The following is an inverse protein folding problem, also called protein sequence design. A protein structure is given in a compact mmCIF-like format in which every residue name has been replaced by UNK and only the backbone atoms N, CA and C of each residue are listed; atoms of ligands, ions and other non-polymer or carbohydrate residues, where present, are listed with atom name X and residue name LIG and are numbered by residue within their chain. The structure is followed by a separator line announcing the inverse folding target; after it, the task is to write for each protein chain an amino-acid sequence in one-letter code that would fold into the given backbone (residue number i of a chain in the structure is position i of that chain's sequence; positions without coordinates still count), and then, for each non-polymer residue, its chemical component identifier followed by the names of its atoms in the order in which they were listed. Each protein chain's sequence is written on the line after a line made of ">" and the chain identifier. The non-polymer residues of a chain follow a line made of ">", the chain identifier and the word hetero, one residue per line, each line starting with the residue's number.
data_IF_448552173667
#
_entry.id   IF_448552173667
#
_cell.length_a   1.000
_cell.length_b   1.000
_cell.length_c   1.000
_cell.angle_alpha   90.00
_cell.angle_beta   90.00
_cell.angle_gamma   90.00
#
_symmetry.space_group_name_H-M   'P 1'
#
loop_
_entity.id
_entity.type
_entity.pdbx_description
1 polymer ?
#
# COMPACT_ATOMS: atom_id res chain seq x y z
N UNK A 1 33.54 -18.45 -9.66
CA UNK A 1 32.42 -17.62 -9.54
C UNK A 1 32.26 -16.34 -10.26
N UNK A 2 31.14 -16.05 -10.50
CA UNK A 2 31.12 -14.63 -11.33
C UNK A 2 30.69 -13.53 -10.61
N UNK A 3 30.79 -14.11 -8.89
CA UNK A 3 30.66 -12.83 -7.38
C UNK A 3 31.69 -13.27 -6.37
N UNK A 4 32.28 -12.37 -5.87
CA UNK A 4 33.16 -12.74 -4.53
C UNK A 4 32.04 -12.46 -3.63
N UNK A 5 32.46 -13.96 -2.87
CA UNK A 5 31.43 -14.27 -1.14
C UNK A 5 32.83 -14.38 -0.44
N UNK A 6 32.52 -14.21 0.90
CA UNK A 6 33.42 -14.95 2.40
C UNK A 6 32.02 -15.61 2.99
N UNK A 7 32.62 -16.30 3.72
CA UNK A 7 32.42 -16.97 4.99
C UNK A 7 33.17 -17.26 6.22
N UNK A 8 32.19 -16.54 7.20
CA UNK A 8 32.75 -16.07 8.39
C UNK A 8 32.85 -17.87 9.29
N UNK A 9 33.86 -17.55 10.17
CA UNK A 9 34.42 -18.83 11.15
C UNK A 9 33.01 -19.35 11.78
N UNK A 10 31.90 -20.66 11.73
CA UNK A 10 30.57 -20.79 12.11
C UNK A 10 29.40 -20.47 11.45
N UNK A 11 29.50 -20.09 10.46
CA UNK A 11 28.25 -19.21 9.34
C UNK A 11 27.87 -20.71 8.48
N UNK A 12 26.86 -20.90 8.22
CA UNK A 12 26.37 -22.07 7.53
C UNK A 12 26.67 -22.13 5.89
N UNK A 13 26.28 -20.54 5.38
CA UNK A 13 25.91 -20.21 4.01
C UNK A 13 27.07 -18.59 3.84
N UNK A 14 27.40 -18.82 2.30
CA UNK A 14 28.54 -17.94 2.28
C UNK A 14 27.34 -16.15 2.18
N UNK A 15 28.33 -15.31 2.09
CA UNK A 15 27.56 -13.68 1.71
C UNK A 15 28.77 -13.34 0.79
N UNK A 16 28.04 -12.74 0.04
CA UNK A 16 28.44 -11.62 -1.02
C UNK A 16 28.71 -10.41 -0.65
N UNK A 17 29.94 -10.19 -1.38
CA UNK A 17 30.47 -8.77 -0.62
C UNK A 17 29.69 -7.77 -0.98
N UNK A 18 28.95 -7.52 -1.96
CA UNK A 18 28.11 -6.45 -2.32
C UNK A 18 26.99 -6.47 -0.97
N UNK A 19 26.35 -7.68 -0.08
CA UNK A 19 25.19 -7.25 0.66
C UNK A 19 26.10 -7.37 1.96
N UNK A 20 27.58 -6.91 2.32
CA UNK A 20 27.88 -6.26 3.64
C UNK A 20 27.69 -5.09 3.47
N UNK A 21 27.42 -4.74 2.79
CA UNK A 21 27.17 -3.07 2.86
C UNK A 21 28.18 -1.78 2.05
N UNK A 22 27.99 -0.50 2.44
CA UNK A 22 29.21 0.54 1.53
C UNK A 22 30.66 0.13 2.44
N UNK A 23 31.66 -0.04 1.39
CA UNK A 23 32.82 -0.62 2.39
C UNK A 23 33.39 -1.60 1.90
N UNK A 24 32.59 -2.55 1.39
CA UNK A 24 32.84 -3.69 1.53
C UNK A 24 32.76 -4.73 -0.32
N UNK A 25 32.50 -3.35 -1.28
CA UNK A 25 32.84 -4.02 -2.45
C UNK A 25 34.50 -4.71 -2.81
N UNK A 26 34.67 -5.41 -3.78
CA UNK A 26 35.85 -5.84 -4.33
C UNK A 26 36.94 -4.98 -4.50
N UNK A 27 36.80 -3.93 -5.25
CA UNK A 27 37.15 -2.96 -5.48
C UNK A 27 37.65 -1.55 -4.32
N UNK A 28 36.46 -1.38 -3.20
CA UNK A 28 36.76 -0.78 -2.00
C UNK A 28 37.97 -1.64 -1.31
N UNK A 29 37.75 -3.37 -1.10
CA UNK A 29 38.37 -3.97 -0.21
C UNK A 29 39.75 -3.62 -0.97
N UNK A 30 40.05 -3.97 -2.20
CA UNK A 30 41.36 -3.79 -2.65
C UNK A 30 41.82 -2.69 -2.94
N UNK A 31 41.23 -1.01 -2.75
CA UNK A 31 41.95 -0.12 -2.36
C UNK A 31 42.59 0.22 -1.01
N UNK A 32 41.48 -0.65 0.29
CA UNK A 32 42.35 -0.55 1.44
C UNK A 32 43.23 -1.05 1.39
N UNK A 33 43.64 -2.85 1.06
CA UNK A 33 44.62 -3.18 0.96
C UNK A 33 45.64 -2.32 0.38
N UNK A 34 45.93 -2.06 -0.67
CA UNK A 34 46.47 -1.27 -1.79
C UNK A 34 46.89 0.29 -1.02
N UNK A 35 46.51 0.45 0.46
CA UNK A 35 46.50 1.79 1.26
C UNK A 35 46.24 3.09 0.39
N UNK A 36 45.43 3.23 -0.61
CA UNK A 36 44.83 4.18 -1.15
C UNK A 36 43.70 4.70 -0.85
N UNK A 37 43.09 3.73 0.44
CA UNK A 37 41.64 4.66 1.22
C UNK A 37 41.68 3.54 2.89
N UNK A 38 41.12 4.30 3.71
CA UNK A 38 41.11 4.28 4.85
C UNK A 38 39.40 2.72 4.57
N UNK A 39 39.67 1.99 5.87
CA UNK A 39 38.19 1.30 6.08
C UNK A 39 37.70 2.01 6.31
N UNK A 40 36.12 2.19 5.82
CA UNK A 40 35.11 2.41 6.93
C UNK A 40 34.17 1.43 7.64
N UNK A 41 34.47 1.39 8.99
CA UNK A 41 34.07 0.77 9.29
C UNK A 41 32.14 0.38 9.04
N UNK A 42 31.46 -0.54 8.76
CA UNK A 42 29.89 -0.64 8.79
C UNK A 42 29.52 0.27 9.85
N UNK A 43 28.96 1.21 9.64
CA UNK A 43 27.76 2.13 10.51
C UNK A 43 26.55 1.32 10.16
N UNK A 44 26.01 0.38 11.32
CA UNK A 44 24.81 0.26 11.49
C UNK A 44 23.73 1.16 11.29
N UNK A 45 23.05 1.51 10.20
CA UNK A 45 21.69 2.57 9.89
C UNK A 45 20.65 2.14 11.41
N UNK A 46 21.20 3.45 11.65
CA UNK A 46 19.99 3.47 13.17
C UNK A 46 18.74 2.80 12.32
N UNK A 47 18.53 2.18 13.91
CA UNK A 47 17.03 1.55 13.18
C UNK A 47 16.12 2.55 12.77
N UNK A 48 15.59 1.91 11.64
CA UNK A 48 14.64 2.89 11.09
C UNK A 48 12.81 2.72 12.16
N UNK A 49 13.17 4.14 12.69
CA UNK A 49 12.08 4.26 13.40
C UNK A 49 10.38 3.26 12.89
N UNK A 50 10.27 2.24 13.37
CA UNK A 50 8.84 1.84 13.03
C UNK A 50 8.23 2.69 13.75
N UNK A 51 7.13 2.59 12.95
CA UNK A 51 5.45 3.14 13.06
C UNK A 51 5.20 2.32 14.14
N UNK A 52 4.29 2.84 15.36
CA UNK A 52 3.70 2.25 16.43
C UNK A 52 2.80 1.00 15.22
N UNK A 53 2.80 -0.06 16.33
CA UNK A 53 1.61 -1.18 15.73
C UNK A 53 0.51 -1.01 15.97
N UNK A 54 -1.08 -1.79 16.10
CA UNK A 54 -1.38 -2.05 16.76
C UNK A 54 -1.42 -2.70 17.80
N UNK A 55 -2.18 -2.32 19.17
CA UNK A 55 -1.99 -3.14 20.16
C UNK A 55 -2.66 -4.69 20.09
N UNK A 56 -2.47 -6.06 20.99
CA UNK A 56 -2.96 -6.92 20.63
C UNK A 56 -3.90 -7.26 21.74
N UNK A 57 -4.95 -7.79 20.98
CA UNK A 57 -6.49 -8.08 22.18
C UNK A 57 -5.58 -9.44 23.06
N UNK A 58 -5.22 -8.89 24.67
CA UNK A 58 -4.60 -9.97 25.01
C UNK A 58 -6.08 -11.23 25.18
N UNK A 59 -6.75 -10.52 26.41
CA UNK A 59 -8.34 -11.17 26.24
C UNK A 59 -8.73 -12.09 24.86
N UNK A 60 -8.91 -12.17 23.92
CA UNK A 60 -9.34 -12.79 22.90
C UNK A 60 -8.43 -13.80 22.30
N UNK A 61 -7.03 -13.62 23.03
CA UNK A 61 -6.00 -14.47 22.56
C UNK A 61 -5.97 -15.16 23.56
N UNK A 62 -6.42 -14.69 25.20
CA UNK A 62 -6.25 -16.10 25.64
C UNK A 62 -7.47 -16.92 26.10
N UNK A 63 -8.67 -16.98 25.53
CA UNK A 63 -9.80 -17.26 25.67
C UNK A 63 -9.10 -18.55 24.07
N UNK A 64 -8.65 -18.11 23.23
CA UNK A 64 -8.44 -18.61 21.98
C UNK A 64 -7.05 -19.94 22.65
N UNK A 65 -6.67 -20.04 23.80
CA UNK A 65 -6.04 -20.52 24.50
C UNK A 65 -4.45 -20.40 24.80
N UNK A 66 -4.46 -19.53 24.35
CA UNK A 66 -2.80 -18.60 24.25
C UNK A 66 -2.08 -19.30 25.78
N UNK A 67 -0.83 -19.05 25.96
CA UNK A 67 -0.04 -19.32 27.42
C UNK A 67 -0.13 -18.42 27.80
N UNK A 68 0.24 -18.37 29.18
CA UNK A 68 0.46 -17.48 30.60
C UNK A 68 1.98 -16.27 29.75
N UNK A 69 2.67 -17.60 28.92
CA UNK A 69 4.10 -16.68 28.21
C UNK A 69 3.77 -15.84 27.00
N UNK A 70 3.10 -15.99 26.51
CA UNK A 70 1.92 -15.06 25.46
C UNK A 70 1.42 -14.03 26.12
N UNK A 71 1.22 -14.13 27.18
CA UNK A 71 0.43 -13.02 27.80
C UNK A 71 1.06 -11.64 28.57
N UNK A 72 2.01 -12.50 29.22
CA UNK A 72 3.47 -12.05 29.46
C UNK A 72 3.85 -10.95 28.36
N UNK A 73 4.19 -11.45 27.71
CA UNK A 73 4.84 -10.78 25.72
C UNK A 73 3.63 -9.55 25.35
N UNK A 74 2.48 -10.32 25.33
CA UNK A 74 1.88 -9.29 25.18
C UNK A 74 1.45 -8.40 25.67
N UNK A 75 1.27 -7.59 27.05
CA UNK A 75 1.39 -6.93 28.03
C UNK A 75 2.82 -5.96 27.94
N UNK A 76 3.69 -6.38 27.75
CA UNK A 76 4.80 -6.05 27.39
C UNK A 76 4.82 -4.94 25.79
N UNK A 77 4.41 -5.37 25.54
CA UNK A 77 4.13 -5.35 23.88
C UNK A 77 3.18 -4.07 23.77
N UNK A 78 1.77 -4.57 23.75
CA UNK A 78 1.04 -3.04 24.32
C UNK A 78 1.76 -2.59 25.01
N UNK A 79 2.55 -2.17 25.84
CA UNK A 79 2.82 -0.99 26.52
C UNK A 79 3.55 -0.54 25.82
N UNK A 80 4.47 -1.02 25.34
CA UNK A 80 5.54 0.00 24.60
C UNK A 80 4.89 0.66 23.30
N UNK A 81 3.66 -0.26 22.35
CA UNK A 81 2.97 0.37 20.75
C UNK A 81 2.10 1.55 22.02
N UNK A 82 1.47 1.12 23.09
CA UNK A 82 0.64 2.36 23.64
C UNK A 82 1.64 3.86 23.99
N UNK A 83 3.05 3.57 24.43
CA UNK A 83 3.64 4.99 24.78
C UNK A 83 4.43 5.44 23.32
N UNK A 84 4.92 4.96 22.33
CA UNK A 84 4.65 5.29 20.67
C UNK A 84 3.47 5.95 20.83
N UNK A 85 2.43 5.49 20.50
CA UNK A 85 0.98 6.06 20.20
C UNK A 85 0.88 7.55 20.98
N UNK A 86 1.39 7.45 22.35
CA UNK A 86 0.91 8.62 22.86
C UNK A 86 1.82 9.88 22.54
N UNK A 87 3.33 9.53 22.13
CA UNK A 87 3.96 10.14 21.68
C UNK A 87 3.35 10.75 20.60
N UNK A 88 3.49 10.01 19.57
CA UNK A 88 2.73 10.38 18.12
C UNK A 88 1.62 11.80 18.52
N UNK A 89 0.21 10.95 19.23
CA UNK A 89 -0.65 12.16 19.66
C UNK A 89 -0.32 13.29 20.36
N UNK A 90 0.80 13.39 21.19
CA UNK A 90 1.37 14.84 21.58
C UNK A 90 2.03 15.19 20.81
N UNK A 91 3.01 14.74 19.79
CA UNK A 91 3.70 15.62 18.73
C UNK A 91 3.02 15.88 17.29
N UNK A 92 1.73 15.42 17.41
CA UNK A 92 0.44 15.85 16.35
C UNK A 92 -0.62 16.78 17.25
N UNK A 93 -0.37 17.27 18.19
CA UNK A 93 -1.37 17.84 19.65
C UNK A 93 -2.82 17.75 19.39
N UNK A 94 -2.66 16.43 19.51
CA UNK A 94 -3.79 15.46 19.74
C UNK A 94 -4.49 15.63 21.05
N UNK A 95 -5.54 16.08 21.50
CA UNK A 95 -5.97 16.52 22.96
C UNK A 95 -6.87 15.60 23.47
N UNK A 96 -7.88 14.94 22.14
CA UNK A 96 -8.96 14.45 23.10
C UNK A 96 -9.35 13.06 21.50
N UNK A 97 -10.06 12.17 21.67
CA UNK A 97 -10.68 10.93 21.56
C UNK A 97 -11.47 11.29 20.02
N UNK A 98 -12.53 12.58 20.24
CA UNK A 98 -12.73 13.48 18.99
C UNK A 98 -12.16 13.63 17.98
N UNK A 99 -11.21 14.76 18.33
CA UNK A 99 -10.41 15.22 17.60
C UNK A 99 -9.39 14.27 16.70
N UNK A 100 -9.48 12.77 17.44
CA UNK A 100 -8.08 11.85 16.74
C UNK A 100 -9.34 11.59 15.70
N UNK A 101 -10.52 11.13 16.16
CA UNK A 101 -11.75 10.53 15.52
C UNK A 101 -11.94 11.50 14.15
N UNK A 102 -12.03 12.96 13.91
CA UNK A 102 -12.28 13.67 13.24
C UNK A 102 -11.08 13.92 12.56
N UNK A 103 -9.60 14.06 12.70
CA UNK A 103 -8.38 14.26 12.20
C UNK A 103 -7.97 13.01 11.30
N UNK A 104 -8.68 11.26 11.67
CA UNK A 104 -8.64 10.42 11.06
C UNK A 104 -9.62 10.07 10.19
N UNK A 105 -10.84 10.20 9.58
CA UNK A 105 -11.81 10.60 9.22
C UNK A 105 -11.41 11.46 8.06
N UNK A 106 -10.75 12.87 8.24
CA UNK A 106 -10.34 13.74 6.88
C UNK A 106 -9.31 13.51 6.10
N UNK A 107 -8.39 12.21 6.95
CA UNK A 107 -7.08 12.08 6.30
C UNK A 107 -7.49 10.83 5.43
N UNK A 108 -8.46 10.58 5.93
CA UNK A 108 -9.50 8.78 5.03
C UNK A 108 -9.68 9.31 4.05
N UNK A 109 -10.61 10.05 4.15
CA UNK A 109 -11.89 11.31 2.98
C UNK A 109 -10.51 11.77 1.99
N UNK A 110 -9.18 12.21 2.07
CA UNK A 110 -8.35 12.74 1.77
C UNK A 110 -7.62 11.91 1.00
N UNK A 111 -7.20 10.67 1.73
CA UNK A 111 -6.32 9.51 0.71
C UNK A 111 -7.14 8.93 -0.52
N UNK A 112 -8.68 8.91 0.11
CA UNK A 112 -9.52 8.35 -0.85
C UNK A 112 -9.82 9.44 -2.33
N UNK A 113 -10.47 10.04 -2.09
CA UNK A 113 -10.26 11.34 -3.23
C UNK A 113 -9.55 11.42 -4.48
N UNK A 114 -7.98 11.19 -3.36
CA UNK A 114 -6.66 11.33 -3.72
C UNK A 114 -6.73 9.85 -4.59
N UNK A 115 -6.63 9.24 -4.19
CA UNK A 115 -7.22 7.64 -4.91
C UNK A 115 -7.48 7.45 -5.90
N UNK A 116 -8.59 8.16 -5.96
CA UNK A 116 -9.89 8.22 -7.03
C UNK A 116 -9.28 8.79 -8.12
N UNK A 117 -8.68 10.12 -7.79
CA UNK A 117 -8.31 10.98 -9.03
C UNK A 117 -7.40 9.87 -9.52
N UNK A 118 -6.25 9.50 -9.13
CA UNK A 118 -5.69 8.72 -9.99
C UNK A 118 -5.87 7.45 -10.15
N UNK A 119 -7.29 7.02 -9.83
CA UNK A 119 -7.56 5.91 -11.17
C UNK A 119 -8.62 6.34 -11.95
N UNK A 120 -9.04 7.87 -11.81
CA UNK A 120 -9.83 8.09 -12.86
C UNK A 120 -8.52 8.90 -14.31
N UNK A 121 -7.49 8.71 -13.83
CA UNK A 121 -6.53 9.28 -14.76
C UNK A 121 -6.05 8.00 -15.11
N UNK A 122 -5.86 6.61 -14.68
CA UNK A 122 -5.36 5.26 -15.12
C UNK A 122 -6.46 5.16 -16.00
N UNK A 123 -7.90 5.02 -15.82
CA UNK A 123 -8.33 4.64 -16.38
C UNK A 123 -8.89 5.50 -17.57
N UNK A 124 -8.12 6.84 -17.90
CA UNK A 124 -8.25 7.53 -18.97
C UNK A 124 -7.39 7.34 -19.95
N UNK A 125 -6.30 7.20 -19.06
CA UNK A 125 -4.71 6.54 -19.50
C UNK A 125 -5.25 5.05 -21.01
N UNK A 126 -5.90 4.35 -20.25
CA UNK A 126 -5.98 3.15 -21.01
C UNK A 126 -7.04 3.52 -21.73
N UNK A 127 -8.33 4.08 -21.82
CA UNK A 127 -8.96 4.15 -22.81
C UNK A 127 -8.47 5.36 -24.33
N UNK A 128 -7.56 5.82 -23.89
CA UNK A 128 -6.87 6.77 -25.09
C UNK A 128 -6.02 5.80 -26.06
N UNK A 129 -5.22 5.13 -24.73
CA UNK A 129 -4.56 3.88 -25.60
C UNK A 129 -5.46 3.17 -26.63
N UNK A 130 -6.35 2.56 -26.02
CA UNK A 130 -7.51 1.92 -27.04
C UNK A 130 -7.64 2.47 -27.89
N UNK A 131 -8.18 4.17 -27.87
CA UNK A 131 -8.92 4.56 -28.85
C UNK A 131 -7.46 5.45 -30.06
N UNK A 132 -6.46 5.11 -29.39
CA UNK A 132 -5.53 5.26 -30.45
C UNK A 132 -5.23 4.42 -31.21
N UNK A 133 -5.60 3.31 -30.69
CA UNK A 133 -5.56 2.02 -31.81
C UNK A 133 -5.82 1.75 -32.74
N UNK A 134 -7.66 1.86 -32.13
CA UNK A 134 -8.77 2.14 -33.20
C UNK A 134 -8.64 2.98 -34.55
N UNK A 135 -8.11 4.03 -34.06
CA UNK A 135 -7.94 5.14 -35.06
C UNK A 135 -6.62 4.93 -35.74
N UNK A 136 -6.03 4.18 -35.61
CA UNK A 136 -4.44 3.68 -36.57
C UNK A 136 -5.51 2.71 -37.67
N UNK A 137 -5.77 1.63 -36.83
CA UNK A 137 -6.13 0.04 -37.26
C UNK A 137 -7.35 0.75 -38.47
N UNK A 138 -8.43 1.33 -38.50
CA UNK A 138 -9.50 2.82 -38.55
C UNK A 138 -8.55 3.04 -40.29
N UNK A 139 -7.52 4.01 -39.75
CA UNK A 139 -7.24 4.59 -41.26
C UNK A 139 -5.98 3.87 -42.00
N UNK A 140 -5.11 2.40 -41.33
CA UNK A 140 -4.72 1.78 -41.97
C UNK A 140 -5.25 1.02 -42.86
N UNK A 141 -6.74 0.42 -42.51
CA UNK A 141 -7.50 -0.58 -43.07
C UNK A 141 -8.51 -0.20 -44.23
N UNK A 142 -8.86 1.23 -44.12
CA UNK A 142 -9.91 2.22 -45.04
C UNK A 142 -9.64 1.89 -46.34
N UNK A 143 -7.96 2.04 -47.30
CA UNK A 143 -8.41 1.80 -48.66
C UNK A 143 -8.70 -0.06 -48.81
N UNK A 144 -8.61 -0.78 -47.85
CA UNK A 144 -8.82 -2.08 -47.86
C UNK A 144 -10.52 -2.24 -47.83
N UNK A 145 -11.31 -1.88 -47.13
CA UNK A 145 -12.44 -1.65 -46.74
C UNK A 145 -13.41 -1.05 -48.00
N UNK A 146 -12.53 0.17 -48.42
CA UNK A 146 -13.30 0.74 -49.62
C UNK A 146 -13.01 0.01 -50.73
N UNK A 147 -12.14 -0.72 -50.99
CA UNK A 147 -12.15 -1.78 -52.36
C UNK A 147 -13.47 -2.95 -51.70
N UNK A 148 -13.24 -3.17 -50.71
CA UNK A 148 -14.44 -4.41 -50.54
C UNK A 148 -15.43 -3.80 -50.72
N UNK A 149 -16.29 -2.62 -50.06
CA UNK A 149 -17.49 -1.69 -50.35
C UNK A 149 -17.78 -1.74 -51.92
N UNK A 150 -16.46 -1.49 -53.25
CA UNK A 150 -16.64 -1.19 -54.15
C UNK A 150 -16.79 -2.97 -55.04
N UNK A 151 -16.15 -4.07 -54.58
CA UNK A 151 -16.15 -5.27 -55.05
C UNK A 151 -17.97 -5.72 -54.74
N UNK A 152 -18.86 -4.88 -54.12
CA UNK A 152 -20.30 -5.84 -53.69
C UNK A 152 -20.11 -6.12 -52.96
N UNK A 153 -19.17 -6.06 -51.77
CA UNK A 153 -19.46 -7.21 -50.64
C UNK A 153 -19.01 -8.76 -50.82
N UNK A 154 -18.11 -8.61 -52.14
CA UNK A 154 -17.27 -10.38 -52.35
C UNK A 154 -17.04 -10.90 -51.24
N UNK A 155 -17.20 -11.99 -51.37
CA UNK A 155 -16.77 -13.18 -50.42
C UNK A 155 -15.85 -13.99 -50.86
N UNK A 156 -14.94 -13.35 -52.15
CA UNK A 156 -13.33 -14.49 -52.53
C UNK A 156 -13.12 -12.71 -51.83
N UNK A 157 -13.28 -11.63 -52.16
CA UNK A 157 -11.92 -10.43 -51.76
C UNK A 157 -12.30 -10.43 -50.02
N UNK A 158 -13.35 -10.94 -48.99
CA UNK A 158 -13.05 -11.05 -48.16
C UNK A 158 -12.36 -12.03 -47.31
N UNK A 159 -12.40 -13.11 -47.98
CA UNK A 159 -12.08 -14.32 -47.38
C UNK A 159 -10.18 -13.94 -47.54
N UNK A 160 -9.65 -13.25 -48.69
CA UNK A 160 -8.74 -12.46 -49.10
C UNK A 160 -7.67 -11.60 -48.45
N UNK A 161 -8.97 -10.51 -47.51
CA UNK A 161 -8.73 -9.75 -46.84
C UNK A 161 -9.13 -9.35 -45.65
N UNK A 162 -9.56 -10.79 -45.07
CA UNK A 162 -10.51 -11.27 -43.93
C UNK A 162 -9.69 -10.25 -42.51
N UNK A 163 -8.66 -10.36 -42.14
CA UNK A 163 -7.97 -9.43 -41.03
C UNK A 163 -8.45 -7.98 -41.44
N UNK A 164 -7.84 -7.10 -42.10
CA UNK A 164 -8.27 -5.88 -42.11
C UNK A 164 -9.46 -5.58 -42.70
N UNK A 165 -10.45 -6.50 -42.81
CA UNK A 165 -12.09 -6.19 -42.75
C UNK A 165 -12.33 -6.11 -41.43
N UNK A 166 -11.89 -6.95 -40.95
CA UNK A 166 -12.36 -7.75 -39.39
C UNK A 166 -11.78 -6.43 -38.02
N UNK A 167 -10.46 -6.15 -38.53
CA UNK A 167 -10.23 -4.31 -37.83
C UNK A 167 -10.44 -3.32 -38.09
N UNK A 168 -11.20 -3.16 -39.51
CA UNK A 168 -12.00 -2.35 -39.80
C UNK A 168 -13.22 -1.85 -38.81
N UNK A 169 -13.95 -3.05 -39.30
CA UNK A 169 -15.06 -3.43 -38.72
C UNK A 169 -15.10 -2.92 -36.98
N UNK A 170 -14.20 -3.90 -36.27
CA UNK A 170 -14.29 -3.40 -35.14
C UNK A 170 -13.38 -2.64 -34.52
N UNK A 171 -12.91 -1.49 -35.47
CA UNK A 171 -12.61 -0.12 -35.14
C UNK A 171 -14.00 0.85 -35.35
N UNK A 172 -14.65 1.06 -36.18
CA UNK A 172 -15.79 1.11 -35.78
C UNK A 172 -16.97 0.78 -35.19
N UNK A 173 -16.80 -0.38 -34.82
CA UNK A 173 -18.13 -0.47 -33.93
C UNK A 173 -17.48 0.01 -32.45
N UNK A 174 -16.29 0.25 -31.91
CA UNK A 174 -15.68 0.78 -31.02
C UNK A 174 -15.92 2.39 -30.84
N UNK A 175 -16.00 2.50 -32.21
CA UNK A 175 -16.56 4.11 -32.12
C UNK A 175 -18.30 4.53 -32.04
N UNK A 176 -18.77 3.90 -32.60
CA UNK A 176 -20.01 3.83 -32.37
C UNK A 176 -20.47 3.50 -31.29
N UNK A 177 -19.58 2.45 -30.11
CA UNK A 177 -19.99 2.54 -29.01
C UNK A 177 -19.66 3.60 -27.94
N UNK A 178 -18.27 4.37 -28.43
CA UNK A 178 -17.97 5.39 -27.84
C UNK A 178 -18.69 7.05 -27.95
N UNK A 179 -19.53 6.43 -29.00
CA UNK A 179 -20.85 7.48 -28.91
C UNK A 179 -20.01 9.01 -29.88
N UNK A 180 -18.58 8.63 -30.79
CA UNK A 180 -17.98 9.67 -31.20
C UNK A 180 -18.47 9.50 -32.41
N UNK A 181 -18.86 11.20 -32.98
CA UNK A 181 -19.61 11.68 -34.31
C UNK A 181 -18.27 11.83 -34.76
N UNK A 182 -17.34 12.16 -34.08
CA UNK A 182 -16.25 13.08 -35.10
C UNK A 182 -14.79 12.24 -34.40
N UNK A 183 -13.93 11.70 -35.32
CA UNK A 183 -12.97 10.90 -34.23
C UNK A 183 -11.36 12.26 -33.83
N UNK A 184 -11.40 12.01 -32.63
CA UNK A 184 -10.13 13.12 -32.61
C UNK A 184 -9.00 12.84 -33.06
N UNK A 185 -8.06 13.49 -33.50
CA UNK A 185 -6.13 13.70 -33.79
C UNK A 185 -5.85 12.93 -32.86
N UNK A 186 -4.60 11.48 -33.07
CA UNK A 186 -3.88 11.29 -32.57
C UNK A 186 -3.21 12.55 -31.87
N UNK A 187 -2.44 13.05 -32.51
CA UNK A 187 -1.95 14.50 -31.69
C UNK A 187 -2.43 14.90 -30.48
N UNK A 188 -3.65 15.22 -30.28
CA UNK A 188 -4.46 15.55 -29.52
C UNK A 188 -4.60 14.47 -28.20
N UNK A 189 -5.02 13.36 -28.78
CA UNK A 189 -4.54 11.76 -27.85
C UNK A 189 -3.45 11.90 -26.79
N UNK A 190 -2.36 12.35 -27.95
CA UNK A 190 -1.04 12.31 -27.51
C UNK A 190 -0.30 12.78 -26.40
N UNK A 191 -1.09 14.35 -26.99
CA UNK A 191 -1.24 15.62 -25.93
C UNK A 191 -1.88 15.15 -24.46
N UNK A 192 -2.73 15.00 -24.25
CA UNK A 192 -3.67 14.88 -23.17
C UNK A 192 -3.17 13.37 -22.37
N UNK A 193 -2.94 12.60 -23.29
CA UNK A 193 -2.01 11.36 -22.34
C UNK A 193 -0.76 11.70 -21.88
N UNK A 194 0.13 12.79 -22.02
CA UNK A 194 1.14 13.43 -21.91
C UNK A 194 1.18 14.17 -20.75
N UNK A 195 -0.15 14.51 -20.55
CA UNK A 195 -0.45 15.58 -19.45
C UNK A 195 -0.78 14.72 -18.39
N UNK A 196 -2.04 13.93 -18.66
CA UNK A 196 -2.51 12.84 -17.65
C UNK A 196 -1.33 11.92 -17.12
N UNK A 197 -0.21 11.72 -17.40
CA UNK A 197 0.69 10.41 -17.41
C UNK A 197 1.65 11.65 -16.06
N UNK A 198 1.90 13.12 -16.63
CA UNK A 198 2.40 13.93 -15.85
C UNK A 198 2.04 14.14 -14.55
N UNK A 199 0.60 14.72 -14.77
CA UNK A 199 0.09 15.10 -13.08
C UNK A 199 -0.60 13.58 -12.43
N UNK A 200 -0.45 12.31 -12.72
CA UNK A 200 -0.65 11.43 -12.32
C UNK A 200 1.12 11.15 -11.32
N UNK A 201 2.19 11.00 -12.48
CA UNK A 201 3.49 11.17 -11.52
C UNK A 201 3.22 12.03 -10.30
N UNK A 202 3.00 13.24 -10.62
CA UNK A 202 2.71 14.71 -9.76
C UNK A 202 2.12 14.27 -8.43
N UNK A 203 1.18 13.41 -8.39
CA UNK A 203 0.24 13.39 -7.43
C UNK A 203 0.46 12.37 -6.62
N UNK A 204 1.32 11.58 -7.22
CA UNK A 204 1.74 10.07 -6.36
C UNK A 204 2.66 10.38 -5.01
N UNK A 205 3.63 11.89 -5.10
CA UNK A 205 4.26 11.86 -3.69
C UNK A 205 3.83 12.31 -2.88
N UNK A 206 2.24 12.92 -3.05
CA UNK A 206 1.43 13.39 -1.97
C UNK A 206 0.42 12.60 -1.66
N UNK A 207 -0.01 11.64 -2.66
CA UNK A 207 -0.89 10.45 -2.54
C UNK A 207 0.07 9.33 -1.29
N UNK A 208 1.24 9.05 -1.36
CA UNK A 208 1.99 8.63 -0.57
C UNK A 208 2.13 9.05 1.06
N UNK A 209 2.29 10.32 1.15
CA UNK A 209 2.06 10.96 2.80
C UNK A 209 0.82 10.65 3.11
N UNK A 210 -0.81 11.67 2.22
CA UNK A 210 -2.10 10.91 2.85
C UNK A 210 -1.89 9.70 3.55
N UNK A 211 -1.88 8.64 2.07
CA UNK A 211 -2.39 7.36 3.09
C UNK A 211 -1.68 6.73 4.51
N UNK A 212 0.29 7.63 4.12
CA UNK A 212 0.67 7.04 5.40
C UNK A 212 0.11 8.10 6.62
N UNK A 213 -0.33 9.49 6.67
CA UNK A 213 -1.03 10.33 7.57
C UNK A 213 -2.18 9.24 7.79
N UNK A 214 -2.78 9.17 7.25
CA UNK A 214 -3.93 8.12 7.35
C UNK A 214 -3.90 7.05 8.11
N UNK A 215 -3.10 5.94 7.71
CA UNK A 215 -2.92 5.06 8.49
C UNK A 215 -2.21 5.16 9.43
N UNK A 216 -1.48 5.91 10.04
CA UNK A 216 -1.18 6.58 11.13
C UNK A 216 -2.07 6.94 12.07
N UNK A 217 -3.20 7.98 12.08
CA UNK A 217 -4.01 8.68 12.56
C UNK A 217 -5.10 7.21 12.88
N UNK A 218 -5.39 6.16 12.09
CA UNK A 218 -6.87 4.92 12.40
C UNK A 218 -5.50 4.19 12.79
N UNK A 219 -4.52 4.10 13.04
CA UNK A 219 -3.98 2.78 13.84
C UNK A 219 -3.73 3.51 15.23
N UNK A 220 -3.55 5.09 15.57
CA UNK A 220 -3.32 5.38 16.62
C UNK A 220 -5.35 5.47 17.33
N UNK A 221 -5.80 5.92 16.63
CA UNK A 221 -7.19 5.60 17.15
C UNK A 221 -8.08 4.05 17.54
N UNK A 222 -7.37 2.73 16.31
CA UNK A 222 -7.54 1.60 17.12
C UNK A 222 -7.10 1.30 18.05
N UNK A 223 -5.95 1.78 18.62
CA UNK A 223 -5.17 1.35 19.85
C UNK A 223 -5.74 2.10 21.06
N UNK A 224 -6.70 3.48 20.63
CA UNK A 224 -7.47 4.32 21.87
C UNK A 224 -8.30 3.22 22.03
N UNK A 225 -8.88 3.11 21.25
CA UNK A 225 -10.09 2.17 21.70
C UNK A 225 -10.02 0.88 22.10
N UNK A 226 -9.24 0.23 21.90
CA UNK A 226 -8.52 -0.98 22.55
C UNK A 226 -8.17 -1.05 23.81
N UNK A 227 -7.10 0.11 23.85
CA UNK A 227 -6.95 0.67 25.46
C UNK A 227 -7.72 0.86 26.28
N UNK A 228 -8.86 1.71 26.28
CA UNK A 228 -9.92 1.99 26.85
C UNK A 228 -11.02 0.83 27.13
N UNK A 229 -11.45 0.07 26.01
CA UNK A 229 -11.89 -1.14 25.83
C UNK A 229 -11.45 -2.06 27.30
N UNK A 230 -10.12 -2.39 27.30
CA UNK A 230 -9.31 -3.09 28.11
C UNK A 230 -9.21 -2.60 29.90
N UNK A 231 -9.27 -1.09 29.88
CA UNK A 231 -9.50 -0.82 30.80
C UNK A 231 -10.62 -0.94 31.50
N UNK A 232 -12.21 -0.73 30.75
CA UNK A 232 -13.41 -1.07 31.30
C UNK A 232 -13.61 -2.80 31.59
N UNK A 233 -12.90 -3.12 30.60
CA UNK A 233 -12.97 -4.90 31.20
C UNK A 233 -12.39 -4.95 32.81
N UNK A 234 -11.53 -4.32 32.86
CA UNK A 234 -10.46 -4.60 34.15
C UNK A 234 -11.48 -3.78 35.28
N UNK A 235 -11.84 -3.12 35.22
CA UNK A 235 -12.39 -2.20 36.08
C UNK A 235 -14.27 -2.96 36.70
N UNK A 236 -14.59 -3.56 35.47
CA UNK A 236 -16.03 -4.38 35.54
C UNK A 236 -15.51 -5.93 36.65
N UNK A 237 -14.11 -6.61 36.16
CA UNK A 237 -14.06 -7.64 36.93
C UNK A 237 -13.38 -7.14 38.11
N UNK A 238 -12.99 -5.71 38.27
CA UNK A 238 -12.66 -5.73 39.64
C UNK A 238 -13.98 -5.21 40.97
N UNK A 239 -14.96 -4.11 39.85
CA UNK A 239 -16.44 -4.69 40.69
C UNK A 239 -17.18 -5.98 40.83
N UNK A 240 -17.14 -6.64 40.20
CA UNK A 240 -17.71 -8.20 40.18
C UNK A 240 -16.83 -9.36 41.77
N UNK A 241 -15.77 -8.82 41.70
CA UNK A 241 -14.60 -9.41 42.96
C UNK A 241 -15.12 -8.85 44.12
N UNK A 242 -15.31 -7.51 44.29
CA UNK A 242 -15.51 -7.13 45.56
C UNK A 242 -17.26 -6.81 46.10
N UNK A 243 -18.18 -7.15 45.19
CA UNK A 243 -19.54 -7.81 45.77
C UNK A 243 -19.17 -9.44 45.32
N UNK A 244 -18.84 -10.13 45.16
CA UNK A 244 -18.50 -11.62 45.81
C UNK A 244 -17.90 -11.95 47.01
N UNK A 245 -16.94 -11.15 47.20
CA UNK A 245 -16.28 -11.13 48.87
C UNK A 245 -17.44 -10.32 49.87
N UNK A 246 -17.98 -9.74 49.37
CA UNK A 246 -18.83 -9.01 50.66
C UNK A 246 -20.46 -9.40 50.30
N UNK A 247 -20.08 -10.65 49.52
CA UNK A 247 -21.83 -11.20 49.90
C UNK A 247 -21.16 -13.21 50.67
N UNK A 248 -19.82 -13.47 50.42
CA UNK A 248 -19.32 -13.96 50.95
C UNK A 248 -19.12 -13.88 52.98
N UNK A 249 -18.75 -12.82 53.10
CA UNK A 249 -18.46 -12.48 53.76
C UNK A 249 -19.91 -12.19 54.92
N UNK A 250 -21.19 -11.68 54.38
CA UNK A 250 -22.18 -11.72 55.12
C UNK A 250 -22.73 -12.99 55.71
N UNK A 251 -22.26 -14.20 54.85
CA UNK A 251 -22.73 -15.44 54.62
C UNK A 251 -21.98 -16.40 56.22
N UNK A 252 -21.06 -15.25 56.26
CA UNK A 252 -20.30 -16.59 57.50
C UNK A 252 -20.42 -15.36 58.75
N UNK A 253 -21.34 -14.28 59.09
CA UNK A 253 -21.86 -13.38 59.96
C UNK A 253 -23.31 -13.54 60.89
N UNK A 254 -24.05 -14.90 60.01
CA UNK A 254 -25.32 -15.21 60.37
C UNK A 254 -25.01 -16.55 60.76
N UNK A 255 -23.96 -17.37 61.22
CA UNK A 255 -23.92 -18.31 61.37
C UNK A 255 -22.95 -18.57 62.82
N UNK A 256 -22.99 -17.25 64.23
CA UNK A 256 -22.25 -17.16 65.51
C UNK A 256 -23.79 -17.16 66.21
#
# INVERSE_FOLDING_TARGET
>A
GKYTSVKGKGQKRFIRFRTLGTGYSENEIKAVLEGKAKHQSYQKRPPKEQPFQLLVDIQGKMAEGKSVGYKKWATKFNLKEMSKTLLFLQEQKISSAEELRERAAVATERYHTMGNSIKAAEARLTEIAVLKTHIINYAKTRPVYDAYRKSGYSKKFLEAHREEITLHKAAKAAFDEAGLQKLPKVKELDAEFAELLTRKKAAYPDYRKARNEMQELVRAQKNEERFLAGEKDTIEKAKTRKTKTAEDSSHYGERS
#
